data_IF_831912273159
#
_entry.id   IF_831912273159
#
_cell.length_a   1.000
_cell.length_b   1.000
_cell.length_c   1.000
_cell.angle_alpha   90.00
_cell.angle_beta   90.00
_cell.angle_gamma   90.00
#
_symmetry.space_group_name_H-M   'P 1'
#
loop_
_entity.id
_entity.type
_entity.pdbx_description
1 polymer ?
#
# COMPACT_ATOMS: atom_id res chain seq x y z
N UNK A 1 0.19 32.50 -36.16
CA UNK A 1 0.27 30.79 -36.48
C UNK A 1 1.73 30.51 -35.44
N UNK A 2 1.82 30.88 -34.39
CA UNK A 2 3.20 30.08 -33.47
C UNK A 2 3.01 29.50 -32.31
N UNK A 3 3.61 28.08 -32.38
CA UNK A 3 2.95 26.77 -32.13
C UNK A 3 3.25 27.16 -30.30
N UNK A 4 2.31 26.57 -29.80
CA UNK A 4 1.90 25.66 -28.63
C UNK A 4 3.27 25.41 -28.04
N UNK A 5 3.87 24.97 -27.18
CA UNK A 5 4.90 24.43 -27.13
C UNK A 5 4.92 23.90 -25.58
N UNK A 6 3.39 23.03 -25.39
CA UNK A 6 3.51 22.63 -23.55
C UNK A 6 4.82 21.77 -23.40
N UNK A 7 5.01 22.02 -22.42
CA UNK A 7 6.26 20.62 -21.85
C UNK A 7 5.22 19.45 -21.27
N UNK A 8 5.50 18.25 -22.01
CA UNK A 8 4.91 17.04 -21.53
C UNK A 8 5.18 17.13 -20.02
N UNK A 9 4.12 16.02 -19.24
CA UNK A 9 3.90 16.07 -18.16
C UNK A 9 4.88 15.43 -17.51
N UNK A 10 5.86 15.40 -16.98
CA UNK A 10 7.43 14.39 -16.25
C UNK A 10 6.41 13.63 -15.14
N UNK A 11 6.25 12.52 -15.54
CA UNK A 11 5.91 11.57 -14.20
C UNK A 11 7.06 12.07 -13.30
N UNK A 12 6.77 11.90 -12.17
CA UNK A 12 7.81 12.63 -10.82
C UNK A 12 7.80 11.00 -10.27
N UNK A 13 8.66 10.20 -11.32
CA UNK A 13 9.65 9.27 -10.30
C UNK A 13 10.76 10.14 -9.36
N UNK A 14 10.97 9.47 -8.32
CA UNK A 14 11.28 10.02 -7.44
C UNK A 14 10.78 10.93 -6.14
N UNK A 15 11.17 10.74 -5.02
CA UNK A 15 11.32 11.43 -3.75
C UNK A 15 9.60 11.16 -3.38
N UNK A 16 9.20 9.96 -3.10
CA UNK A 16 8.64 9.52 -1.69
C UNK A 16 10.19 9.10 -0.46
N UNK A 17 9.91 9.62 0.35
CA UNK A 17 11.22 8.75 1.01
C UNK A 17 10.71 7.77 1.46
N UNK A 18 11.31 6.25 1.06
CA UNK A 18 10.74 4.90 0.98
C UNK A 18 11.57 5.50 2.77
N UNK A 19 11.36 5.54 3.83
CA UNK A 19 11.42 5.83 5.35
C UNK A 19 12.07 4.31 5.49
N UNK A 20 13.20 4.29 6.29
CA UNK A 20 13.77 2.94 6.59
C UNK A 20 12.97 1.91 6.00
N UNK A 21 13.07 1.47 5.22
CA UNK A 21 12.53 -0.61 5.13
C UNK A 21 13.28 -1.05 6.20
N UNK A 22 12.49 -1.13 6.78
CA UNK A 22 12.39 -2.31 7.73
C UNK A 22 12.98 -3.60 7.38
N UNK A 23 13.95 -3.99 7.48
CA UNK A 23 14.28 -5.70 6.75
C UNK A 23 13.04 -6.45 7.65
N UNK A 24 12.81 -6.94 8.55
CA UNK A 24 11.88 -7.48 9.15
C UNK A 24 10.52 -7.33 8.32
N UNK A 25 10.09 -6.28 7.83
CA UNK A 25 8.83 -6.21 7.23
C UNK A 25 8.96 -6.69 6.01
N UNK A 26 9.69 -6.16 5.37
CA UNK A 26 10.02 -7.13 4.02
C UNK A 26 10.39 -8.34 3.89
N UNK A 27 10.96 -9.10 5.27
CA UNK A 27 10.86 -10.36 5.13
C UNK A 27 9.54 -10.93 5.32
N UNK A 28 8.43 -10.15 6.29
CA UNK A 28 7.37 -11.14 6.66
C UNK A 28 7.11 -11.19 5.38
N UNK A 29 6.56 -9.94 4.51
CA UNK A 29 5.81 -9.28 3.65
C UNK A 29 5.93 -10.20 2.20
N UNK A 30 7.46 -11.36 2.31
CA UNK A 30 7.50 -12.45 1.32
C UNK A 30 6.86 -13.61 2.13
N UNK A 31 7.18 -13.63 3.30
CA UNK A 31 6.18 -14.68 4.00
C UNK A 31 4.67 -14.73 3.77
N UNK A 32 4.54 -13.84 3.13
CA UNK A 32 2.98 -13.51 3.10
C UNK A 32 2.29 -12.81 4.34
N UNK A 33 2.81 -12.14 5.10
CA UNK A 33 2.57 -11.14 6.48
C UNK A 33 2.43 -9.71 6.24
N UNK A 34 1.51 -9.54 6.71
CA UNK A 34 0.97 -7.63 6.71
C UNK A 34 0.99 -7.07 8.12
N UNK A 35 1.27 -5.91 8.32
CA UNK A 35 1.59 -5.54 9.60
C UNK A 35 1.20 -4.05 9.63
N UNK A 36 0.16 -3.99 10.24
CA UNK A 36 -0.67 -2.79 10.64
C UNK A 36 -0.34 -2.75 12.26
N UNK A 37 0.83 -1.71 12.38
CA UNK A 37 1.28 -1.86 14.25
C UNK A 37 0.56 0.15 14.45
N UNK A 38 0.03 0.52 13.29
CA UNK A 38 0.03 2.22 13.60
C UNK A 38 -1.31 2.67 13.70
N UNK A 39 -1.88 4.06 14.10
CA UNK A 39 -2.65 4.52 13.26
C UNK A 39 -3.53 4.40 12.06
N UNK A 40 -5.00 4.12 11.58
CA UNK A 40 -5.16 4.33 10.13
C UNK A 40 -4.90 5.56 9.94
N UNK A 41 -4.44 6.11 8.83
CA UNK A 41 -4.06 6.83 7.95
C UNK A 41 -3.91 6.53 6.23
N UNK A 42 -4.15 7.68 5.33
CA UNK A 42 -4.75 7.38 4.26
C UNK A 42 -3.27 6.60 3.31
N UNK A 43 -2.18 7.05 3.85
CA UNK A 43 -0.34 6.76 3.10
C UNK A 43 -0.63 5.23 3.59
N UNK A 44 -0.80 5.21 5.00
CA UNK A 44 -0.63 3.61 5.88
C UNK A 44 -1.55 2.86 4.96
N UNK A 45 -3.30 2.74 4.47
CA UNK A 45 -4.26 2.48 4.16
C UNK A 45 -3.81 1.98 2.65
N UNK A 46 -3.00 3.12 1.82
CA UNK A 46 -2.86 2.61 0.31
C UNK A 46 -1.55 2.08 0.33
N UNK A 47 -0.56 1.68 1.86
CA UNK A 47 0.34 0.58 1.42
C UNK A 47 -0.47 -0.59 1.73
N UNK A 48 -1.15 -0.75 2.52
CA UNK A 48 -1.68 -2.05 3.19
C UNK A 48 -2.22 -2.20 1.64
N UNK A 49 -3.23 -1.90 1.21
CA UNK A 49 -3.83 -2.04 0.00
C UNK A 49 -3.16 -2.26 -1.39
N UNK A 50 -1.90 -2.44 -1.86
CA UNK A 50 -0.79 -2.09 -2.50
C UNK A 50 -0.09 -3.28 -2.43
N UNK A 51 0.39 -3.91 -1.41
CA UNK A 51 0.77 -4.93 -0.16
C UNK A 51 0.02 -6.35 -0.45
N UNK A 52 -1.59 -5.97 -0.54
CA UNK A 52 -2.53 -6.97 -0.55
C UNK A 52 -2.87 -7.35 -2.33
N UNK A 53 -2.99 -6.64 -2.86
CA UNK A 53 -3.22 -6.64 -4.52
C UNK A 53 -1.90 -7.52 -4.96
N UNK A 54 -0.50 -7.06 -4.69
CA UNK A 54 0.86 -7.64 -4.74
C UNK A 54 0.82 -9.13 -4.35
N UNK A 55 0.42 -9.57 -3.26
CA UNK A 55 0.41 -10.72 -3.14
C UNK A 55 -0.56 -11.72 -3.58
N UNK A 56 -1.64 -11.14 -3.53
CA UNK A 56 -3.28 -11.76 -4.40
C UNK A 56 -2.61 -11.92 -6.16
N UNK A 57 -1.80 -11.22 -7.17
CA UNK A 57 -1.22 -11.17 -7.77
C UNK A 57 -0.13 -12.05 -8.01
N UNK A 58 0.60 -12.27 -7.16
CA UNK A 58 1.81 -13.65 -7.30
C UNK A 58 1.22 -14.73 -6.41
N UNK A 59 -0.02 -15.28 -6.36
CA UNK A 59 -0.08 -16.53 -5.92
C UNK A 59 -1.88 -16.14 -5.20
N UNK A 60 -2.59 -16.02 -5.99
CA UNK A 60 -4.64 -15.68 -5.62
C UNK A 60 -4.84 -16.89 -4.86
N UNK A 61 -3.81 -18.02 -4.98
CA UNK A 61 -4.62 -18.82 -3.81
C UNK A 61 -3.94 -19.18 -2.71
N UNK A 62 -2.95 -18.62 -2.36
CA UNK A 62 -2.69 -18.37 -0.80
C UNK A 62 -3.26 -17.35 0.17
N UNK A 63 -3.49 -17.82 1.45
CA UNK A 63 -3.59 -16.86 2.14
C UNK A 63 -2.61 -15.70 2.50
N UNK A 64 -3.38 -14.53 2.80
CA UNK A 64 -2.74 -13.26 3.18
C UNK A 64 -2.94 -13.33 4.63
N UNK A 65 -1.79 -12.68 5.42
CA UNK A 65 -2.22 -12.57 6.83
C UNK A 65 -1.82 -11.32 7.32
N UNK A 66 -2.63 -10.59 7.38
CA UNK A 66 -2.79 -9.56 8.16
C UNK A 66 -3.01 -8.92 9.44
N UNK A 67 -1.79 -8.86 10.26
CA UNK A 67 -1.75 -8.65 11.71
C UNK A 67 -1.91 -7.18 12.31
N UNK A 68 -2.99 -6.89 12.91
CA UNK A 68 -3.85 -5.64 13.48
C UNK A 68 -3.40 -5.85 14.91
N UNK A 69 -2.54 -4.05 14.78
CA UNK A 69 -2.44 -3.62 16.70
C UNK A 69 -2.75 -2.00 15.95
N UNK A 70 -3.74 -1.50 15.94
CA UNK A 70 -4.03 -0.43 15.39
C UNK A 70 -5.35 0.35 16.43
N UNK A 71 -5.10 1.84 17.14
CA UNK A 71 -5.64 2.37 18.24
C UNK A 71 -7.11 3.02 16.85
N UNK A 72 -6.91 2.20 15.71
CA UNK A 72 -8.20 3.20 14.82
C UNK A 72 -7.15 4.15 14.17
N UNK A 73 -8.47 4.94 13.55
CA UNK A 73 -8.16 6.29 12.51
C UNK A 73 -9.31 6.46 11.80
N UNK A 74 -9.11 7.03 10.49
CA UNK A 74 -9.85 7.16 9.38
C UNK A 74 -10.75 6.02 9.08
N UNK A 75 -11.70 6.37 9.08
CA UNK A 75 -12.98 5.60 8.77
C UNK A 75 -12.97 5.14 7.52
N UNK A 76 -12.90 5.96 6.13
CA UNK A 76 -12.48 6.06 4.60
C UNK A 76 -10.96 5.18 4.30
N UNK A 77 -10.05 5.32 5.29
CA UNK A 77 -8.91 4.24 4.55
C UNK A 77 -9.14 3.13 5.50
N UNK A 78 -10.06 3.28 6.26
CA UNK A 78 -10.24 1.33 7.02
C UNK A 78 -11.18 0.96 6.27
N UNK A 79 -12.03 1.85 5.78
CA UNK A 79 -12.82 1.16 4.35
C UNK A 79 -11.91 0.94 3.00
N UNK A 80 -11.10 1.42 2.52
CA UNK A 80 -10.64 1.26 1.77
C UNK A 80 -9.87 -0.28 2.18
N UNK A 81 -8.71 -0.41 3.25
CA UNK A 81 -8.40 -2.05 3.11
C UNK A 81 -9.41 -2.89 2.97
N UNK A 82 -10.55 -2.54 4.03
CA UNK A 82 -11.51 -3.53 4.28
C UNK A 82 -12.40 -4.30 2.45
N UNK A 83 -12.40 -3.50 1.95
CA UNK A 83 -13.18 -3.29 0.72
C UNK A 83 -11.83 -4.02 -0.50
N UNK A 84 -10.50 -4.11 -0.01
CA UNK A 84 -9.63 -4.55 -0.57
C UNK A 84 -9.45 -6.21 -0.22
N UNK A 85 -9.34 -5.97 0.84
CA UNK A 85 -9.50 -7.50 1.71
C UNK A 85 -10.79 -8.62 0.78
N UNK A 86 -11.95 -7.90 0.43
CA UNK A 86 -13.08 -8.29 0.29
C UNK A 86 -12.92 -8.56 -1.29
N UNK A 87 -11.92 -8.14 -2.46
CA UNK A 87 -11.93 -8.16 -3.25
C UNK A 87 -10.77 -8.93 -4.09
N UNK A 88 -10.01 -8.83 -2.89
CA UNK A 88 -8.89 -10.40 -3.59
C UNK A 88 -9.37 -11.79 -3.33
#
# INVERSE_FOLDING_TARGET
MSNLSAPLPVMAGEDTPAGPTDPIFNRLLKDRIIWMGEEVKDEMANRICAQMLMLAAEDPKKDIWLYINSPGGSMTAGMAIYDTMQYI
#
